data_IF_583868997680
#
_entry.id   IF_583868997680
#
_cell.length_a   1.000
_cell.length_b   1.000
_cell.length_c   1.000
_cell.angle_alpha   90.00
_cell.angle_beta   90.00
_cell.angle_gamma   90.00
#
_symmetry.space_group_name_H-M   'P 1'
#
loop_
_entity.id
_entity.type
_entity.pdbx_description
1 polymer ?
#
# COMPACT_ATOMS: atom_id res chain seq x y z
N UNK A 1 -21.49 6.38 -23.26
CA UNK A 1 -21.31 6.34 -22.20
C UNK A 1 -19.48 6.15 -22.32
N UNK A 2 -18.88 7.04 -21.59
CA UNK A 2 -17.74 6.40 -21.06
C UNK A 2 -16.90 5.43 -21.41
N UNK A 3 -16.08 4.57 -22.20
CA UNK A 3 -15.67 3.01 -22.04
C UNK A 3 -15.02 2.95 -20.55
N UNK A 4 -15.62 2.38 -19.77
CA UNK A 4 -15.20 2.05 -18.89
C UNK A 4 -13.53 1.21 -18.93
N UNK A 5 -12.50 1.90 -18.07
CA UNK A 5 -10.90 1.85 -18.40
C UNK A 5 -11.25 0.20 -17.72
N UNK A 6 -10.29 -0.66 -18.18
CA UNK A 6 -10.17 -2.04 -17.88
C UNK A 6 -8.43 -2.39 -18.33
N UNK A 7 -7.96 -3.64 -17.48
CA UNK A 7 -6.62 -3.98 -17.46
C UNK A 7 -5.90 -4.04 -19.26
N UNK A 8 -6.93 -4.31 -19.90
CA UNK A 8 -6.04 -4.62 -21.24
C UNK A 8 -5.97 -3.42 -21.68
N UNK A 9 -6.74 -1.92 -21.74
CA UNK A 9 -6.90 -1.06 -22.26
C UNK A 9 -5.35 -0.27 -21.28
N UNK A 10 -4.99 -0.70 -20.24
CA UNK A 10 -3.49 -0.19 -19.29
C UNK A 10 -2.75 -0.69 -19.95
N UNK A 11 -2.79 -2.06 -20.35
CA UNK A 11 -1.52 -2.74 -20.90
C UNK A 11 -1.21 -2.14 -22.01
N UNK A 12 -2.51 -2.11 -23.33
CA UNK A 12 -1.81 -1.25 -24.39
C UNK A 12 -1.29 -0.26 -24.49
N UNK A 13 -1.07 0.86 -23.32
CA UNK A 13 -0.47 2.01 -23.31
C UNK A 13 1.07 1.65 -22.89
N UNK A 14 1.56 0.13 -22.40
CA UNK A 14 2.90 -0.06 -22.16
C UNK A 14 3.62 -0.59 -23.63
N UNK A 15 4.95 0.66 -24.01
CA UNK A 15 5.58 0.61 -25.17
C UNK A 15 6.13 -0.78 -25.37
N UNK A 16 5.82 -1.36 -26.43
CA UNK A 16 6.68 -2.14 -26.78
C UNK A 16 7.74 -2.39 -27.79
N UNK A 17 9.09 -3.06 -28.09
CA UNK A 17 10.10 -3.26 -29.44
C UNK A 17 8.96 -3.74 -30.62
N UNK A 18 9.37 -2.59 -31.26
CA UNK A 18 10.87 -2.31 -31.55
C UNK A 18 10.72 -0.71 -31.21
N UNK A 19 9.87 0.04 -31.34
CA UNK A 19 9.59 1.26 -31.30
C UNK A 19 9.67 1.94 -29.79
N UNK A 20 9.14 1.38 -29.20
CA UNK A 20 9.18 1.96 -27.82
C UNK A 20 8.33 3.56 -27.56
N UNK A 21 7.27 3.47 -28.76
CA UNK A 21 6.63 4.62 -28.44
C UNK A 21 5.78 5.12 -27.30
N UNK A 22 5.38 6.08 -26.61
CA UNK A 22 4.25 6.54 -25.98
C UNK A 22 3.23 7.32 -26.17
N UNK A 23 2.19 6.77 -26.13
CA UNK A 23 0.75 7.52 -26.41
C UNK A 23 0.38 8.54 -25.30
N UNK A 24 0.88 9.37 -25.75
CA UNK A 24 0.93 10.73 -24.42
C UNK A 24 -0.52 10.80 -24.11
N UNK A 25 -1.44 11.33 -26.00
CA UNK A 25 -2.56 11.96 -25.87
C UNK A 25 -3.80 10.75 -25.33
N UNK A 26 -3.21 9.56 -25.64
CA UNK A 26 -4.25 8.51 -24.92
C UNK A 26 -4.19 8.36 -23.46
N UNK A 27 -2.67 8.25 -23.42
CA UNK A 27 -2.52 7.65 -21.53
C UNK A 27 -3.12 9.04 -20.85
N UNK A 28 -2.83 10.49 -21.21
CA UNK A 28 -3.19 11.81 -20.35
C UNK A 28 -4.92 11.97 -20.61
N UNK A 29 -5.05 10.87 -21.52
CA UNK A 29 -6.95 11.25 -21.52
C UNK A 29 -7.63 10.18 -20.26
N UNK A 30 -6.76 8.86 -19.74
CA UNK A 30 -7.40 8.07 -19.33
C UNK A 30 -8.38 8.90 -17.87
N UNK A 31 -7.54 9.40 -16.91
CA UNK A 31 -8.06 9.91 -15.71
C UNK A 31 -7.82 11.05 -15.89
N UNK A 32 -8.72 12.09 -15.28
CA UNK A 32 -8.91 13.43 -15.16
C UNK A 32 -7.95 13.95 -14.13
N UNK A 33 -7.15 13.29 -13.28
CA UNK A 33 -6.18 13.11 -12.41
C UNK A 33 -4.37 13.24 -12.80
N UNK A 34 -4.33 12.84 -14.08
CA UNK A 34 -3.45 13.25 -14.78
C UNK A 34 -3.46 14.17 -15.51
N UNK A 35 -4.36 15.52 -16.15
CA UNK A 35 -4.75 16.69 -16.35
C UNK A 35 -4.25 17.37 -15.32
N UNK A 36 -4.76 16.88 -13.71
CA UNK A 36 -4.03 17.85 -12.72
C UNK A 36 -2.51 18.00 -12.31
N UNK A 37 -2.17 17.17 -13.01
CA UNK A 37 -0.53 16.90 -12.88
C UNK A 37 -0.03 18.23 -13.45
N UNK A 38 -0.47 18.80 -15.16
CA UNK A 38 -0.40 19.76 -16.03
C UNK A 38 -0.76 21.26 -15.32
N UNK A 39 -1.66 21.16 -14.41
CA UNK A 39 -1.27 22.62 -13.61
C UNK A 39 -0.93 22.63 -12.05
N UNK A 40 -0.07 21.29 -11.49
CA UNK A 40 0.41 21.79 -10.08
C UNK A 40 1.86 21.86 -10.49
N UNK A 41 1.99 22.92 -9.85
CA UNK A 41 3.07 24.23 -10.07
C UNK A 41 4.07 22.91 -8.81
N UNK A 42 5.70 22.55 -9.30
CA UNK A 42 6.33 22.27 -8.53
C UNK A 42 7.92 23.45 -7.81
N UNK A 43 8.60 23.30 -7.01
CA UNK A 43 9.44 23.98 -6.55
C UNK A 43 10.44 24.20 -7.34
N UNK A 44 10.94 25.52 -8.26
CA UNK A 44 11.81 26.00 -9.00
C UNK A 44 13.22 25.57 -8.86
N UNK A 45 13.83 24.95 -7.56
CA UNK A 45 15.07 24.94 -7.63
C UNK A 45 15.47 23.30 -7.29
N UNK A 46 14.39 22.19 -7.50
CA UNK A 46 14.52 21.23 -7.54
C UNK A 46 13.65 20.29 -8.60
N UNK A 47 13.01 21.10 -9.12
CA UNK A 47 12.25 21.15 -10.66
C UNK A 47 11.97 22.36 -11.33
N UNK A 48 13.18 22.91 -11.92
CA UNK A 48 13.07 23.82 -12.76
C UNK A 48 12.45 23.31 -14.18
N UNK A 49 12.10 22.10 -14.29
CA UNK A 49 11.54 21.56 -15.73
C UNK A 49 10.03 22.12 -15.96
N UNK A 50 9.78 22.25 -14.58
CA UNK A 50 8.18 22.98 -14.67
C UNK A 50 6.78 21.93 -13.46
N UNK A 51 5.91 22.06 -14.03
CA UNK A 51 4.73 21.43 -13.66
C UNK A 51 4.98 19.43 -13.61
N UNK A 52 4.21 19.15 -12.59
CA UNK A 52 4.18 17.85 -12.28
C UNK A 52 4.29 16.76 -13.29
N UNK A 53 3.32 17.52 -14.22
CA UNK A 53 3.12 16.17 -15.72
C UNK A 53 3.81 16.33 -16.33
N UNK A 54 4.97 17.92 -16.42
CA UNK A 54 6.00 18.15 -17.31
C UNK A 54 7.24 17.16 -16.61
N UNK A 55 7.41 16.82 -15.39
CA UNK A 55 8.30 15.82 -14.45
C UNK A 55 8.17 14.66 -14.98
N UNK A 56 6.55 14.29 -14.84
CA UNK A 56 6.10 12.76 -15.17
C UNK A 56 6.44 12.26 -16.36
N UNK A 57 5.99 13.27 -17.24
CA UNK A 57 6.76 12.37 -18.61
C UNK A 57 7.94 12.42 -19.11
N UNK A 58 9.08 13.33 -18.36
CA UNK A 58 10.10 12.85 -18.77
C UNK A 58 10.59 12.13 -17.38
N UNK A 59 10.14 11.26 -16.64
CA UNK A 59 10.78 10.09 -15.90
C UNK A 59 10.12 8.92 -16.45
N UNK A 60 8.88 9.12 -17.22
CA UNK A 60 8.76 7.92 -17.91
C UNK A 60 9.38 7.53 -19.44
N UNK A 61 9.67 8.70 -20.08
CA UNK A 61 10.64 8.85 -21.54
C UNK A 61 12.23 8.15 -21.17
N UNK A 62 12.39 8.99 -19.81
CA UNK A 62 14.20 8.03 -19.41
C UNK A 62 14.15 6.66 -18.60
N UNK A 63 12.98 6.09 -18.36
CA UNK A 63 12.86 5.15 -18.16
C UNK A 63 12.52 4.37 -18.99
N UNK A 64 11.67 4.70 -20.20
CA UNK A 64 10.97 3.76 -21.48
C UNK A 64 12.47 3.49 -22.34
N UNK A 65 13.02 4.66 -22.43
CA UNK A 65 14.51 4.58 -23.43
C UNK A 65 15.88 4.05 -22.55
N UNK A 66 15.56 3.64 -21.26
CA UNK A 66 16.73 3.14 -20.65
C UNK A 66 17.04 1.52 -20.97
N UNK A 67 18.10 1.37 -21.23
CA UNK A 67 18.45 -0.24 -22.00
C UNK A 67 18.16 -1.26 -20.12
N UNK A 68 17.97 -0.97 -19.09
CA UNK A 68 17.38 -1.51 -18.23
C UNK A 68 16.03 -2.23 -17.90
N UNK A 69 15.38 -0.75 -18.41
CA UNK A 69 14.20 -1.17 -18.32
C UNK A 69 13.59 -2.26 -19.39
N UNK A 70 13.88 -1.71 -20.78
CA UNK A 70 13.69 -2.80 -21.99
C UNK A 70 14.55 -4.05 -21.61
N UNK A 71 15.04 -4.62 -20.90
CA UNK A 71 15.78 -5.69 -20.21
C UNK A 71 14.89 -6.32 -19.54
N UNK A 72 14.35 -6.07 -18.63
CA UNK A 72 13.38 -6.58 -17.56
C UNK A 72 11.83 -7.10 -18.11
N UNK A 73 11.60 -8.46 -17.80
CA UNK A 73 10.67 -8.98 -17.94
C UNK A 73 8.88 -8.35 -18.47
N UNK A 74 8.57 -8.83 -18.96
CA UNK A 74 7.02 -8.02 -20.12
C UNK A 74 6.51 -7.42 -18.67
N UNK A 75 6.26 -8.21 -17.69
CA UNK A 75 5.25 -8.30 -16.30
C UNK A 75 5.96 -7.08 -15.42
N UNK A 76 7.35 -6.87 -15.54
CA UNK A 76 8.42 -6.01 -14.61
C UNK A 76 8.20 -4.15 -15.06
N UNK A 77 8.01 -4.71 -16.80
CA UNK A 77 7.95 -3.44 -17.50
C UNK A 77 6.78 -3.07 -17.06
N UNK A 78 5.84 -3.42 -17.37
CA UNK A 78 4.50 -3.42 -17.25
C UNK A 78 4.49 -2.35 -15.98
N UNK A 79 4.52 -3.29 -14.77
CA UNK A 79 4.41 -2.69 -13.79
C UNK A 79 5.03 -1.82 -13.15
N UNK A 80 6.31 -1.10 -14.15
CA UNK A 80 7.41 0.01 -13.50
C UNK A 80 7.34 0.87 -14.47
N UNK A 81 6.41 0.93 -15.47
CA UNK A 81 6.05 1.58 -16.35
C UNK A 81 4.85 2.77 -15.80
N UNK A 82 3.79 1.69 -14.99
CA UNK A 82 2.63 2.34 -14.81
C UNK A 82 3.35 3.01 -13.17
N UNK A 83 3.94 2.18 -12.50
CA UNK A 83 4.37 3.02 -11.07
C UNK A 83 5.04 4.28 -11.54
N UNK A 84 5.92 4.09 -12.75
CA UNK A 84 6.61 5.83 -12.92
C UNK A 84 5.23 6.75 -13.86
N UNK A 85 3.89 6.71 -14.25
CA UNK A 85 3.02 7.30 -14.62
C UNK A 85 2.77 7.68 -13.29
N UNK A 86 2.46 7.08 -12.49
CA UNK A 86 1.77 7.51 -10.91
C UNK A 86 2.49 7.99 -10.15
N UNK A 87 3.87 7.83 -10.29
CA UNK A 87 4.68 8.27 -8.61
C UNK A 87 4.05 9.20 -7.88
N UNK A 88 3.87 10.61 -8.67
CA UNK A 88 3.75 11.79 -8.26
C UNK A 88 1.93 12.26 -8.10
N UNK A 89 1.07 11.04 -8.59
CA UNK A 89 -0.18 11.87 -8.70
C UNK A 89 -1.01 12.12 -7.46
N UNK A 90 -0.37 11.91 -6.93
CA UNK A 90 -0.71 12.80 -4.58
C UNK A 90 -0.28 14.21 -4.92
N UNK A 91 0.36 14.59 -5.82
CA UNK A 91 1.25 16.08 -5.45
C UNK A 91 -0.07 17.46 -5.43
N UNK A 92 -0.93 17.10 -6.39
CA UNK A 92 -2.17 17.80 -6.78
C UNK A 92 -3.10 18.14 -5.13
N UNK A 93 -3.09 16.75 -4.52
CA UNK A 93 -3.99 17.30 -3.52
C UNK A 93 -3.25 17.55 -2.36
N UNK A 94 -1.52 17.34 -2.20
CA UNK A 94 -0.82 17.44 -0.89
C UNK A 94 -0.14 19.10 -1.05
N UNK A 95 0.40 19.12 -2.23
CA UNK A 95 1.05 20.40 -2.96
C UNK A 95 0.65 22.11 -1.79
N UNK A 96 1.49 23.00 -1.22
CA UNK A 96 1.18 24.21 -0.76
C UNK A 96 1.95 24.77 -1.04
N UNK A 97 1.80 26.24 -0.78
CA UNK A 97 2.61 27.13 -1.49
C UNK A 97 3.05 27.70 0.20
N UNK A 98 4.52 27.65 0.84
CA UNK A 98 4.97 27.93 2.07
C UNK A 98 5.37 29.63 1.86
N UNK A 99 6.08 30.18 3.19
CA UNK A 99 6.40 31.84 2.95
C UNK A 99 7.48 32.13 2.59
N UNK A 100 7.81 31.32 2.25
CA UNK A 100 9.80 31.92 1.62
C UNK A 100 9.36 31.41 0.09
N UNK A 101 8.89 31.66 -0.71
CA UNK A 101 8.07 31.03 -2.09
C UNK A 101 8.47 29.89 -2.66
N UNK A 102 8.69 28.73 -1.40
CA UNK A 102 9.25 27.42 -1.81
C UNK A 102 7.37 26.35 -1.83
N UNK A 103 7.63 25.32 -2.40
CA UNK A 103 6.44 24.92 -2.96
C UNK A 103 6.78 23.27 -2.50
N UNK A 104 6.06 22.53 -1.48
CA UNK A 104 5.88 21.04 -1.08
C UNK A 104 4.93 20.91 -1.09
N UNK A 105 5.05 19.41 -1.52
CA UNK A 105 3.55 18.25 -1.63
C UNK A 105 4.25 17.62 -0.63
N UNK A 106 3.66 17.38 0.98
CA UNK A 106 4.24 16.69 1.86
C UNK A 106 3.23 15.68 1.86
N UNK A 107 3.71 14.15 2.24
CA UNK A 107 2.41 13.38 2.38
C UNK A 107 2.08 12.99 0.65
N UNK A 108 2.58 13.11 -0.19
CA UNK A 108 1.91 12.99 -1.72
C UNK A 108 2.07 11.61 -2.09
N UNK A 109 3.50 11.03 -1.45
CA UNK A 109 3.46 9.43 -1.83
C UNK A 109 2.26 8.43 -1.53
N UNK A 110 2.35 8.35 -0.20
CA UNK A 110 1.14 7.81 0.66
C UNK A 110 -0.47 8.32 0.10
N UNK A 111 -0.73 9.93 -0.58
CA UNK A 111 -1.91 9.87 -0.96
C UNK A 111 -2.12 9.71 -2.69
N UNK A 112 -0.84 9.46 -3.23
CA UNK A 112 -0.74 9.09 -4.37
C UNK A 112 -0.98 7.68 -4.55
N UNK A 113 -0.38 6.65 -3.95
CA UNK A 113 -1.05 5.62 -3.43
C UNK A 113 -1.93 5.05 -2.96
N UNK A 114 -2.58 5.56 -2.27
CA UNK A 114 -4.34 5.95 -2.64
C UNK A 114 -4.85 6.10 -3.16
N UNK A 115 -4.63 7.14 -4.13
CA UNK A 115 -5.60 7.21 -5.31
C UNK A 115 -5.47 6.22 -6.51
N UNK A 116 -3.62 6.08 -6.66
CA UNK A 116 -3.54 4.77 -7.74
C UNK A 116 -4.56 3.63 -7.47
N UNK A 117 -4.31 3.40 -6.03
CA UNK A 117 -5.39 2.12 -5.31
C UNK A 117 -6.75 2.08 -5.94
N UNK A 118 -7.15 3.22 -5.99
CA UNK A 118 -8.75 3.81 -6.05
C UNK A 118 -8.79 3.08 -7.74
N UNK A 119 -7.87 3.63 -8.45
CA UNK A 119 -8.45 3.79 -10.28
C UNK A 119 -7.68 2.31 -10.77
N UNK A 120 -6.93 2.11 -10.46
CA UNK A 120 -6.68 0.35 -10.72
C UNK A 120 -7.29 -0.67 -10.10
N UNK A 121 -8.15 -0.19 -8.81
CA UNK A 121 -8.82 -1.21 -8.63
C UNK A 121 -10.25 -1.22 -9.29
N UNK A 122 -10.73 0.00 -9.54
CA UNK A 122 -12.11 0.67 -10.39
C UNK A 122 -12.03 -0.06 -11.62
N UNK A 123 -10.42 -0.17 -12.43
CA UNK A 123 -10.05 -0.73 -13.90
C UNK A 123 -10.29 -1.70 -13.45
N UNK A 124 -10.35 -2.41 -12.41
CA UNK A 124 -10.49 -4.25 -12.46
C UNK A 124 -9.07 -5.15 -12.81
N UNK A 125 -8.16 -4.16 -12.22
CA UNK A 125 -6.74 -4.78 -12.43
C UNK A 125 -6.28 -5.30 -11.09
N UNK A 126 -5.43 -6.49 -11.13
CA UNK A 126 -5.01 -7.68 -10.47
C UNK A 126 -4.71 -7.53 -9.14
N UNK A 127 -5.08 -7.63 -7.76
CA UNK A 127 -4.78 -7.34 -6.55
C UNK A 127 -3.23 -7.09 -6.06
N UNK A 128 -2.43 -7.69 -6.57
CA UNK A 128 -0.99 -8.26 -6.47
C UNK A 128 0.03 -7.20 -7.20
N UNK A 129 -0.74 -7.40 -8.61
CA UNK A 129 -0.23 -5.96 -9.19
C UNK A 129 -0.56 -4.93 -9.01
N UNK A 130 -1.34 -4.31 -8.62
CA UNK A 130 -1.77 -2.85 -7.96
C UNK A 130 -0.96 -2.88 -6.88
N UNK A 131 -1.07 -3.67 -5.93
CA UNK A 131 -0.43 -3.18 -4.80
C UNK A 131 1.20 -3.07 -4.91
N UNK A 132 1.61 -4.07 -5.78
CA UNK A 132 3.43 -3.81 -6.08
C UNK A 132 3.46 -2.37 -6.61
N UNK A 133 2.60 -1.83 -7.86
CA UNK A 133 2.42 -0.25 -8.17
C UNK A 133 2.59 0.84 -6.46
N UNK A 134 0.93 0.49 -6.34
CA UNK A 134 1.37 1.10 -4.76
C UNK A 134 2.56 1.70 -3.79
N UNK A 135 2.89 0.15 -3.77
CA UNK A 135 4.18 -0.27 -2.40
C UNK A 135 5.56 0.62 -3.38
N UNK A 136 5.40 0.78 -5.02
CA UNK A 136 6.84 1.57 -5.70
C UNK A 136 6.63 3.49 -5.07
N UNK A 137 5.22 3.37 -5.45
CA UNK A 137 4.62 4.61 -5.03
C UNK A 137 5.06 5.22 -3.68
N UNK A 138 4.28 4.86 -2.71
CA UNK A 138 4.89 4.66 -1.28
C UNK A 138 6.31 4.66 -1.23
N UNK A 139 7.07 4.52 -1.80
CA UNK A 139 8.77 4.56 -1.31
C UNK A 139 9.74 5.06 -2.51
N UNK A 140 9.09 5.67 -3.49
CA UNK A 140 9.73 5.85 -4.57
C UNK A 140 10.64 6.86 -4.23
N UNK A 141 10.37 7.73 -3.19
CA UNK A 141 11.85 8.95 -2.74
C UNK A 141 12.75 8.39 -1.81
N UNK A 142 12.39 7.05 -1.59
CA UNK A 142 13.60 6.45 -0.09
C UNK A 142 14.70 6.27 -0.89
N UNK A 143 15.10 6.20 -2.03
CA UNK A 143 16.28 5.89 -2.60
C UNK A 143 17.56 7.23 -3.02
N UNK A 144 16.54 8.03 -2.79
CA UNK A 144 17.10 10.01 -2.78
C UNK A 144 18.03 9.96 -1.22
N UNK A 145 17.70 9.20 -0.28
CA UNK A 145 17.81 9.75 0.85
C UNK A 145 18.34 8.20 1.56
N UNK A 146 18.13 7.35 1.60
CA UNK A 146 18.05 5.75 1.94
C UNK A 146 19.58 6.07 2.52
N UNK A 147 20.75 6.62 2.26
CA UNK A 147 22.20 6.26 2.65
C UNK A 147 22.51 7.64 4.19
N UNK A 148 21.36 8.69 3.94
CA UNK A 148 21.52 9.76 4.97
C UNK A 148 20.90 9.27 5.75
N UNK A 149 19.76 8.65 6.03
CA UNK A 149 18.92 8.12 6.87
C UNK A 149 19.52 7.19 8.27
N UNK A 150 19.30 7.54 9.22
CA UNK A 150 19.97 6.65 10.49
C UNK A 150 19.30 5.22 10.11
N UNK A 151 20.67 3.90 10.75
CA UNK A 151 19.75 3.28 10.00
C UNK A 151 19.55 2.49 8.59
N UNK A 152 20.27 2.65 7.92
CA UNK A 152 19.52 2.61 6.57
C UNK A 152 19.65 1.41 5.52
N UNK A 153 20.60 0.16 6.49
CA UNK A 153 20.35 -0.91 6.38
C UNK A 153 18.74 -1.68 6.91
N UNK A 154 18.56 -1.27 8.08
CA UNK A 154 17.02 -1.54 8.46
C UNK A 154 15.93 -1.00 7.60
N UNK A 155 15.97 0.11 7.31
CA UNK A 155 15.40 0.84 6.41
C UNK A 155 15.30 0.14 5.07
N UNK A 156 16.40 -0.20 4.45
CA UNK A 156 16.35 -1.50 2.94
C UNK A 156 15.82 -2.32 3.50
N UNK A 157 16.29 -3.67 4.57
CA UNK A 157 15.26 -4.59 5.11
C UNK A 157 13.70 -4.38 5.14
N UNK A 158 13.39 -3.52 5.94
CA UNK A 158 11.82 -3.31 6.28
C UNK A 158 11.28 -3.28 4.69
N UNK A 159 11.85 -2.10 3.74
CA UNK A 159 11.34 -1.79 3.02
C UNK A 159 11.17 -2.79 1.96
N UNK A 160 11.89 -3.51 1.61
CA UNK A 160 12.03 -5.36 0.35
C UNK A 160 10.80 -5.53 1.06
N UNK A 161 10.14 -5.70 2.23
CA UNK A 161 8.88 -6.32 2.69
C UNK A 161 8.15 -6.35 1.77
N UNK A 162 7.69 -5.11 0.75
CA UNK A 162 6.14 -4.59 0.56
C UNK A 162 6.80 -4.14 -1.17
N UNK A 163 8.25 -4.17 -1.44
CA UNK A 163 8.63 -3.48 -2.39
C UNK A 163 10.07 -3.97 -3.04
N UNK A 164 9.96 -4.27 -4.50
CA UNK A 164 10.99 -4.64 -5.03
C UNK A 164 12.24 -3.69 -5.22
N UNK A 165 13.45 -3.80 -4.83
CA UNK A 165 14.22 -2.78 -4.45
C UNK A 165 14.94 -2.60 -5.29
N UNK A 166 14.72 -3.09 -6.17
CA UNK A 166 15.27 -3.29 -7.42
C UNK A 166 14.63 -1.98 -8.89
N UNK A 167 13.68 -2.67 -8.82
CA UNK A 167 12.35 -1.18 -9.75
C UNK A 167 12.53 -0.31 -8.99
N UNK A 168 12.47 -0.46 -7.37
CA UNK A 168 12.47 0.85 -6.99
C UNK A 168 13.25 1.73 -7.18
N UNK A 169 14.82 1.25 -7.42
CA UNK A 169 15.92 1.95 -7.59
C UNK A 169 16.41 2.18 -8.74
N UNK A 170 15.37 1.47 -9.73
CA UNK A 170 15.58 1.73 -11.32
C UNK A 170 14.35 2.95 -11.49
N UNK A 171 13.53 3.19 -10.80
CA UNK A 171 12.25 3.98 -11.19
C UNK A 171 13.18 5.44 -10.29
N UNK A 172 13.63 5.70 -9.36
CA UNK A 172 14.46 6.96 -8.73
C UNK A 172 15.44 6.98 -9.54
N UNK A 173 15.93 6.18 -9.98
CA UNK A 173 17.18 6.74 -11.13
C UNK A 173 16.50 7.75 -11.99
N UNK A 174 15.22 7.03 -13.00
CA UNK A 174 14.71 7.70 -13.71
C UNK A 174 14.13 8.73 -13.52
N UNK A 175 13.62 8.95 -12.66
CA UNK A 175 13.20 9.98 -11.58
C UNK A 175 14.27 11.39 -11.58
N UNK A 176 15.34 10.88 -10.81
CA UNK A 176 16.99 11.47 -10.90
C UNK A 176 17.65 12.51 -11.90
N UNK A 177 17.33 11.83 -12.87
CA UNK A 177 17.93 11.73 -14.27
C UNK A 177 16.89 12.95 -15.02
N UNK A 178 15.90 12.94 -14.74
CA UNK A 178 14.54 13.94 -14.96
C UNK A 178 14.37 14.98 -14.72
N UNK A 179 15.26 15.03 -13.67
CA UNK A 179 14.98 16.83 -12.71
C UNK A 179 16.47 17.73 -13.02
N UNK A 180 15.95 18.64 -13.38
CA UNK A 180 16.28 19.99 -13.73
C UNK A 180 16.81 20.82 -12.36
N UNK A 181 18.04 20.28 -11.65
CA UNK A 181 18.36 21.52 -10.51
C UNK A 181 19.63 20.70 -10.24
N UNK A 182 20.40 21.76 -9.68
CA UNK A 182 21.84 21.74 -8.87
C UNK A 182 22.54 20.87 -8.54
N UNK A 183 22.02 20.14 -8.03
CA UNK A 183 22.19 18.64 -7.10
C UNK A 183 21.51 17.36 -7.64
N UNK A 184 21.77 17.30 -8.92
CA UNK A 184 20.99 16.41 -9.41
C UNK A 184 22.24 14.93 -9.20
N UNK A 185 23.48 15.41 -10.02
CA UNK A 185 24.88 14.34 -9.67
C UNK A 185 25.01 13.73 -8.70
N UNK A 186 24.42 14.42 -7.27
CA UNK A 186 24.74 14.04 -5.85
C UNK A 186 23.11 13.32 -5.71
N UNK A 187 22.10 13.07 -6.15
CA UNK A 187 20.87 12.50 -6.36
C UNK A 187 21.26 11.12 -6.95
N UNK A 188 21.73 10.92 -8.01
CA UNK A 188 22.04 10.28 -8.95
C UNK A 188 23.06 9.07 -7.74
N UNK A 189 24.03 9.70 -7.33
CA UNK A 189 24.96 8.64 -6.66
C UNK A 189 24.26 8.39 -5.58
N UNK A 190 23.29 8.73 -4.33
CA UNK A 190 22.37 8.64 -3.56
C UNK A 190 21.74 7.16 -4.25
N UNK A 191 21.13 7.48 -4.81
CA UNK A 191 20.35 5.75 -5.59
C UNK A 191 21.14 5.20 -6.08
N UNK A 192 22.41 5.24 -6.44
CA UNK A 192 23.51 4.19 -6.68
C UNK A 192 23.62 3.83 -5.52
N UNK A 193 23.93 4.43 -4.56
CA UNK A 193 24.72 4.08 -2.87
C UNK A 193 23.35 2.92 -2.44
N UNK A 194 21.86 3.71 -2.46
CA UNK A 194 20.92 2.93 -1.88
C UNK A 194 20.67 1.89 -2.73
N UNK A 195 21.01 1.62 -3.92
CA UNK A 195 21.02 0.38 -4.74
C UNK A 195 22.33 -0.65 -4.24
N UNK A 196 23.13 -0.41 -4.05
CA UNK A 196 24.02 -1.20 -3.00
C UNK A 196 23.74 -1.57 -1.82
N UNK A 197 23.54 -0.54 -0.86
CA UNK A 197 22.62 -0.85 0.18
C UNK A 197 21.47 -2.11 0.49
N UNK A 198 20.63 -1.87 -0.71
CA UNK A 198 19.99 -3.52 -0.70
C UNK A 198 20.51 -4.12 -1.56
N UNK A 199 21.48 -4.92 -2.14
CA UNK A 199 22.69 -5.90 -2.77
C UNK A 199 23.25 -6.39 -1.04
N UNK A 200 24.02 -5.44 -0.27
CA UNK A 200 24.70 -5.54 0.48
C UNK A 200 24.01 -6.35 1.93
N UNK A 201 22.57 -5.56 2.14
CA UNK A 201 21.30 -6.25 3.23
C UNK A 201 21.05 -7.49 2.20
N UNK A 202 21.14 -7.91 1.07
CA UNK A 202 20.67 -9.03 0.36
C UNK A 202 19.35 -9.12 0.18
N UNK A 203 18.75 -8.05 -0.30
CA UNK A 203 17.40 -7.49 -0.44
C UNK A 203 17.02 -7.03 -1.49
N UNK A 204 17.91 -6.84 -2.40
CA UNK A 204 17.79 -6.23 -3.36
C UNK A 204 17.02 -6.35 -4.73
N UNK A 205 15.93 -7.93 -4.64
CA UNK A 205 15.76 -8.49 -6.18
C UNK A 205 14.49 -9.33 -5.66
N UNK A 206 14.74 -9.46 -4.26
CA UNK A 206 13.47 -10.41 -2.66
C UNK A 206 13.51 -9.75 -1.66
N UNK A 207 12.28 -9.79 -1.06
CA UNK A 207 12.39 -9.92 0.08
C UNK A 207 13.56 -10.36 1.37
N UNK A 208 14.02 -9.44 2.10
CA UNK A 208 14.86 -9.68 3.47
C UNK A 208 14.53 -11.72 3.71
N UNK A 209 15.02 -12.67 3.80
CA UNK A 209 14.97 -13.45 4.20
C UNK A 209 14.82 -14.14 5.76
N UNK A 210 13.56 -13.47 6.63
CA UNK A 210 13.69 -13.60 7.78
C UNK A 210 13.95 -15.31 8.44
N UNK A 211 14.04 -15.49 9.15
CA UNK A 211 14.27 -17.16 9.87
C UNK A 211 12.79 -17.37 10.06
N UNK A 212 11.88 -16.89 10.51
CA UNK A 212 10.55 -16.88 10.63
C UNK A 212 9.36 -15.83 10.91
N UNK A 213 8.23 -16.03 10.59
CA UNK A 213 7.62 -15.10 10.62
C UNK A 213 7.67 -13.97 11.96
N UNK A 214 7.64 -14.47 13.08
CA UNK A 214 8.18 -13.90 14.16
C UNK A 214 9.63 -13.08 14.42
N UNK A 215 10.49 -13.14 13.77
CA UNK A 215 11.64 -12.61 13.56
C UNK A 215 11.82 -11.50 12.61
N UNK A 216 10.52 -11.39 12.00
CA UNK A 216 10.31 -10.18 11.20
C UNK A 216 9.33 -9.67 12.01
N UNK A 217 8.35 -9.37 12.37
CA UNK A 217 7.49 -8.64 13.07
C UNK A 217 8.64 -8.46 14.44
N UNK A 218 9.50 -8.80 14.96
CA UNK A 218 9.90 -9.08 16.22
C UNK A 218 11.13 -7.50 15.47
N UNK A 219 11.91 -7.78 14.48
CA UNK A 219 12.92 -7.19 13.52
C UNK A 219 12.01 -5.18 13.48
N UNK A 220 10.70 -5.66 13.29
CA UNK A 220 9.92 -4.59 12.43
C UNK A 220 9.45 -3.68 13.69
N UNK A 221 9.42 -4.14 15.13
CA UNK A 221 8.74 -3.67 16.25
C UNK A 221 10.09 -3.16 17.25
N UNK A 222 11.61 -3.67 17.27
CA UNK A 222 12.28 -3.44 18.13
C UNK A 222 13.25 -2.74 16.87
N UNK A 223 13.53 -1.67 17.27
CA UNK A 223 15.10 -0.79 16.64
C UNK A 223 16.31 -1.82 16.73
N UNK A 224 16.47 -2.07 17.94
CA UNK A 224 17.62 -2.79 17.86
C UNK A 224 17.88 -4.25 17.86
N UNK A 225 16.93 -4.45 17.06
CA UNK A 225 16.65 -6.13 17.08
C UNK A 225 18.27 -6.44 15.56
N UNK A 226 18.65 -7.61 16.12
CA UNK A 226 19.63 -7.93 14.47
C UNK A 226 18.57 -8.72 13.99
N UNK A 227 18.90 -8.33 12.47
CA UNK A 227 17.80 -9.10 11.27
C UNK A 227 18.09 -10.96 11.17
N UNK A 228 19.21 -10.76 11.70
CA UNK A 228 19.63 -12.55 11.90
C UNK A 228 19.01 -13.18 13.05
N UNK A 229 18.48 -12.21 14.02
CA UNK A 229 18.02 -13.06 14.96
C UNK A 229 16.46 -14.00 14.80
N UNK A 230 16.83 -15.79 15.07
CA UNK A 230 15.99 -16.23 15.45
C UNK A 230 14.76 -16.33 16.25
N UNK A 231 13.91 -15.37 16.36
CA UNK A 231 12.86 -15.63 17.79
C UNK A 231 12.27 -16.88 17.36
N UNK A 232 12.28 -17.28 18.62
CA UNK A 232 11.55 -18.77 19.24
C UNK A 232 10.13 -18.26 19.34
N UNK A 233 8.98 -19.13 18.63
CA UNK A 233 7.74 -19.19 18.54
C UNK A 233 7.27 -19.85 19.46
N UNK A 234 6.66 -19.72 20.55
CA UNK A 234 5.85 -20.31 21.73
C UNK A 234 4.49 -19.10 21.87
N UNK A 235 3.60 -19.19 21.26
CA UNK A 235 2.03 -18.33 21.16
C UNK A 235 1.42 -19.15 21.93
N UNK A 236 0.62 -18.63 23.14
CA UNK A 236 -0.27 -18.72 23.27
C UNK A 236 -1.65 -18.91 22.83
N UNK A 237 -1.83 -18.58 21.91
CA UNK A 237 -3.25 -19.00 20.84
C UNK A 237 -2.82 -18.08 19.34
N UNK A 238 -3.98 -18.73 18.12
CA UNK A 238 -4.06 -17.97 17.15
C UNK A 238 -5.02 -16.83 17.25
N UNK A 239 -5.28 -15.93 17.18
CA UNK A 239 -6.38 -14.82 16.60
C UNK A 239 -6.29 -14.51 14.82
N UNK A 240 -7.47 -14.71 14.23
CA UNK A 240 -8.10 -14.28 13.28
C UNK A 240 -8.59 -13.24 13.49
N UNK A 241 -7.89 -12.21 12.57
CA UNK A 241 -7.97 -10.91 12.65
C UNK A 241 -8.88 -10.60 10.93
N UNK A 242 -10.27 -10.23 11.18
CA UNK A 242 -11.33 -10.00 9.66
C UNK A 242 -10.11 -8.32 9.27
N UNK A 243 -9.97 -8.42 8.23
CA UNK A 243 -10.24 -7.00 7.28
C UNK A 243 -10.53 -7.00 5.97
N UNK A 244 -11.29 -6.30 5.61
CA UNK A 244 -12.80 -5.76 4.78
C UNK A 244 -13.76 -4.68 5.03
N UNK A 245 -13.81 -4.32 3.62
CA UNK A 245 -15.10 -3.37 3.62
C UNK A 245 -16.16 -3.91 3.87
N UNK A 246 -17.26 -2.73 4.51
CA UNK A 246 -18.53 -3.55 4.55
C UNK A 246 -19.79 -3.88 3.56
N UNK A 247 -20.11 -5.34 3.60
CA UNK A 247 -20.55 -5.72 2.44
C UNK A 247 -19.86 -6.87 1.87
N UNK A 248 -18.51 -7.09 2.06
CA UNK A 248 -17.56 -8.27 1.39
C UNK A 248 -17.96 -9.19 1.69
N UNK A 249 -18.69 -9.81 3.15
CA UNK A 249 -19.08 -11.05 3.39
C UNK A 249 -18.33 -11.93 4.59
N UNK A 250 -17.20 -10.85 4.96
CA UNK A 250 -16.73 -11.00 6.14
C UNK A 250 -17.67 -12.37 7.37
N UNK A 251 -18.74 -12.08 7.33
CA UNK A 251 -19.46 -13.27 8.50
C UNK A 251 -20.48 -14.33 7.82
N UNK A 252 -20.13 -14.11 6.42
CA UNK A 252 -20.49 -15.33 5.92
C UNK A 252 -19.47 -16.36 5.71
N UNK A 253 -18.33 -15.64 5.47
CA UNK A 253 -16.80 -16.39 5.27
C UNK A 253 -16.11 -16.55 6.99
N UNK A 254 -16.32 -16.44 7.94
CA UNK A 254 -16.49 -16.62 9.09
C UNK A 254 -17.13 -18.35 9.59
N UNK A 255 -18.18 -17.95 9.34
CA UNK A 255 -19.63 -18.68 10.01
C UNK A 255 -18.82 -20.32 8.22
N UNK A 256 -18.55 -20.07 7.73
CA UNK A 256 -18.35 -21.42 6.59
C UNK A 256 -16.36 -21.72 6.95
N UNK A 257 -15.86 -20.92 7.35
CA UNK A 257 -13.88 -21.55 7.35
C UNK A 257 -13.92 -21.55 9.06
N UNK A 258 -14.52 -20.82 9.93
CA UNK A 258 -14.26 -20.58 11.67
C UNK A 258 -15.33 -20.95 12.75
N UNK A 259 -16.27 -21.83 12.02
CA UNK A 259 -17.43 -21.95 12.74
C UNK A 259 -17.14 -22.07 14.36
N UNK A 260 -16.54 -23.04 14.66
CA UNK A 260 -16.39 -23.71 15.97
C UNK A 260 -15.44 -21.96 16.59
N UNK A 261 -14.82 -21.29 16.54
CA UNK A 261 -14.17 -19.89 17.28
C UNK A 261 -15.11 -19.51 17.52
N UNK A 262 -14.90 -18.72 19.15
CA UNK A 262 -15.35 -17.51 19.38
C UNK A 262 -15.38 -15.96 18.40
N UNK A 263 -16.54 -15.39 18.47
CA UNK A 263 -16.07 -14.37 17.91
C UNK A 263 -16.44 -12.64 18.33
N UNK A 264 -15.29 -12.26 18.21
CA UNK A 264 -15.08 -11.18 19.21
C UNK A 264 -15.70 -9.98 17.60
N UNK A 265 -16.86 -9.59 17.63
CA UNK A 265 -17.45 -8.79 16.85
C UNK A 265 -17.58 -7.57 16.93
N UNK A 266 -17.35 -6.73 16.44
CA UNK A 266 -17.61 -5.10 16.73
C UNK A 266 -19.03 -4.78 16.33
N UNK A 267 -20.15 -5.53 15.67
CA UNK A 267 -21.16 -4.91 15.18
C UNK A 267 -22.03 -5.61 15.58
N UNK A 268 -21.80 -6.74 16.30
CA UNK A 268 -22.57 -7.22 17.36
C UNK A 268 -22.69 -6.59 18.82
N UNK A 269 -21.43 -5.97 19.52
CA UNK A 269 -21.24 -5.26 20.24
C UNK A 269 -22.01 -3.82 20.10
N UNK A 270 -22.08 -3.50 19.27
CA UNK A 270 -22.75 -2.39 18.62
C UNK A 270 -24.30 -2.40 18.70
N UNK A 271 -24.52 -3.31 18.58
CA UNK A 271 -25.72 -3.99 18.45
C UNK A 271 -26.65 -3.80 19.78
N UNK A 272 -26.10 -4.62 20.50
CA UNK A 272 -26.34 -5.61 22.34
C UNK A 272 -26.22 -4.06 23.09
N UNK A 273 -25.28 -2.76 22.59
CA UNK A 273 -25.06 -1.55 23.68
C UNK A 273 -26.13 -0.73 22.48
N UNK A 274 -27.14 -0.81 22.11
CA UNK A 274 -27.96 -0.32 21.43
C UNK A 274 -27.04 1.17 20.63
N UNK A 275 -25.91 0.84 20.24
CA UNK A 275 -24.73 2.51 19.87
C UNK A 275 -25.26 2.32 18.29
N UNK A 276 -25.85 3.43 18.20
CA UNK A 276 -25.25 4.22 16.92
C UNK A 276 -24.55 4.05 15.78
N UNK A 277 -24.18 3.81 14.58
CA UNK A 277 -23.18 4.05 13.66
C UNK A 277 -22.18 5.39 14.07
N UNK A 278 -23.01 5.97 14.07
CA UNK A 278 -22.87 8.02 14.58
C UNK A 278 -22.69 7.64 15.82
N UNK A 279 -22.94 6.76 16.94
CA UNK A 279 -22.62 7.38 18.74
C UNK A 279 -21.11 6.95 18.53
N UNK A 280 -20.86 7.23 20.09
CA UNK A 280 -19.75 6.72 20.51
C UNK A 280 -19.07 5.13 20.54
N UNK A 281 -18.85 5.11 19.78
CA UNK A 281 -17.58 4.09 19.12
C UNK A 281 -16.62 3.64 20.02
N UNK A 282 -16.57 4.58 21.04
CA UNK A 282 -15.22 4.73 22.04
C UNK A 282 -15.70 2.84 23.04
N UNK A 283 -16.76 2.86 23.19
CA UNK A 283 -17.32 1.80 24.34
C UNK A 283 -17.75 1.05 23.77
N UNK A 284 -18.04 0.26 22.30
CA UNK A 284 -18.17 -0.48 21.36
C UNK A 284 -16.56 -1.16 21.54
N UNK A 285 -15.41 -0.33 21.29
CA UNK A 285 -14.29 -0.94 21.24
C UNK A 285 -13.87 -1.40 22.57
N UNK A 286 -14.21 -0.39 23.40
CA UNK A 286 -13.13 -0.77 24.75
C UNK A 286 -14.26 -2.34 24.98
N UNK A 287 -15.49 -2.78 24.79
CA UNK A 287 -15.76 -4.22 25.43
C UNK A 287 -15.20 -4.89 24.19
N UNK A 288 -15.37 -4.61 22.94
CA UNK A 288 -14.17 -6.03 22.31
C UNK A 288 -13.10 -5.97 22.55
N UNK A 289 -11.98 -4.98 22.92
CA UNK A 289 -10.88 -5.08 23.81
C UNK A 289 -11.45 -5.89 25.16
N UNK A 290 -12.35 -5.68 25.79
CA UNK A 290 -12.38 -6.98 27.23
C UNK A 290 -12.74 -8.15 27.02
N UNK A 291 -13.40 -8.45 25.73
CA UNK A 291 -14.12 -9.63 25.53
C UNK A 291 -12.63 -10.49 24.64
N UNK A 292 -11.54 -10.03 24.34
CA UNK A 292 -10.63 -10.27 23.45
C UNK A 292 -9.60 -10.76 24.62
N UNK A 293 -9.62 -9.88 25.99
CA UNK A 293 -8.49 -9.95 26.74
C UNK A 293 -9.42 -11.24 27.74
N UNK A 294 -10.14 -11.80 27.60
CA UNK A 294 -10.82 -13.21 28.01
C UNK A 294 -10.09 -14.06 27.41
N UNK A 295 -10.30 -14.19 26.28
CA UNK A 295 -10.09 -15.50 25.40
C UNK A 295 -8.22 -15.14 25.30
N UNK A 296 -7.63 -14.08 25.49
CA UNK A 296 -6.17 -13.96 25.35
C UNK A 296 -5.68 -14.19 26.61
N UNK A 297 -5.99 -14.30 27.97
CA UNK A 297 -5.70 -14.87 29.21
C UNK A 297 -5.54 -16.55 29.56
N UNK A 298 -7.07 -16.56 28.73
CA UNK A 298 -7.54 -18.36 28.53
C UNK A 298 -6.46 -19.37 27.41
N UNK A 299 -5.78 -18.29 26.89
CA UNK A 299 -4.92 -19.21 25.81
C UNK A 299 -5.86 -20.02 24.46
N UNK A 300 -7.23 -19.03 24.19
CA UNK A 300 -8.08 -19.68 23.36
C UNK A 300 -8.19 -18.69 21.97
N UNK A 301 -7.92 -19.76 21.36
CA UNK A 301 -8.00 -19.43 19.52
C UNK A 301 -10.08 -18.11 19.53
N UNK A 302 -9.24 -17.32 18.69
CA UNK A 302 -10.40 -16.85 18.10
C UNK A 302 -10.62 -15.72 17.16
N UNK A 303 -11.76 -15.51 16.54
CA UNK A 303 -12.06 -13.95 15.25
C UNK A 303 -12.09 -12.59 16.00
N UNK A 304 -10.97 -12.08 15.73
CA UNK A 304 -11.59 -10.50 15.95
C UNK A 304 -12.33 -9.58 14.44
N UNK A 305 -13.81 -9.95 14.55
CA UNK A 305 -14.61 -9.57 13.38
C UNK A 305 -14.86 -8.01 13.16
N UNK A 306 -13.88 -7.54 12.82
CA UNK A 306 -14.21 -5.71 12.23
C UNK A 306 -14.50 -5.54 10.74
N UNK A 307 -14.05 -4.02 10.70
CA UNK A 307 -13.68 -3.63 9.25
C UNK A 307 -12.43 -3.77 8.55
N UNK A 308 -11.24 -3.04 9.76
CA UNK A 308 -10.28 -2.73 9.94
C UNK A 308 -9.56 -2.34 8.51
N UNK A 309 -10.09 -1.58 7.90
CA UNK A 309 -9.77 -0.93 6.53
C UNK A 309 -8.36 -0.33 6.53
N UNK A 310 -8.13 0.36 7.80
CA UNK A 310 -6.58 1.49 7.54
C UNK A 310 -5.33 0.44 8.64
N UNK A 311 -4.37 0.75 8.45
CA UNK A 311 -2.70 0.34 9.42
C UNK A 311 -3.56 0.82 10.42
N UNK A 312 -3.86 1.91 10.46
CA UNK A 312 -3.55 2.58 12.13
C UNK A 312 -5.15 1.31 12.85
N UNK A 313 -6.12 1.42 12.49
CA UNK A 313 -7.03 0.64 13.25
C UNK A 313 -6.31 -0.70 13.21
N UNK A 314 -6.12 -1.81 12.57
CA UNK A 314 -5.71 -2.84 12.89
C UNK A 314 -4.22 -2.81 13.70
N UNK A 315 -3.05 -1.96 13.65
CA UNK A 315 -2.11 -1.42 14.64
C UNK A 315 -2.39 -1.54 16.03
N UNK A 316 -3.46 -1.28 16.61
CA UNK A 316 -4.00 -1.08 17.72
C UNK A 316 -4.24 -2.39 18.25
N UNK A 317 -4.99 -3.07 17.61
CA UNK A 317 -5.47 -4.24 17.56
C UNK A 317 -4.41 -5.40 17.90
N UNK A 318 -3.48 -5.44 16.73
CA UNK A 318 -2.21 -5.98 16.83
C UNK A 318 -1.62 -5.91 18.17
N UNK A 319 -1.42 -4.65 18.27
CA UNK A 319 -0.50 -4.26 19.64
C UNK A 319 -0.75 -5.18 20.98
N UNK A 320 -2.66 -5.18 21.09
CA UNK A 320 -2.90 -6.04 22.02
C UNK A 320 -2.67 -7.60 21.88
N UNK A 321 -2.91 -7.91 20.68
CA UNK A 321 -3.05 -9.19 20.22
C UNK A 321 -1.24 -9.64 20.90
N UNK A 322 -0.23 -8.84 20.33
CA UNK A 322 1.10 -9.02 20.70
C UNK A 322 1.47 -9.07 22.14
N UNK A 323 1.19 -8.21 22.99
CA UNK A 323 1.12 -8.13 24.36
C UNK A 323 0.54 -9.19 25.01
N UNK A 324 0.38 -10.02 24.60
CA UNK A 324 -0.21 -11.50 24.79
C UNK A 324 0.20 -12.53 24.51
N UNK A 325 1.36 -12.45 23.83
CA UNK A 325 1.88 -13.69 22.98
C UNK A 325 0.98 -14.20 21.92
N UNK A 326 0.00 -13.76 21.21
CA UNK A 326 -0.47 -14.26 20.35
C UNK A 326 0.02 -14.37 19.03
N UNK A 327 -0.20 -15.67 18.01
CA UNK A 327 -0.09 -15.76 17.05
C UNK A 327 -1.35 -14.87 15.52
N UNK A 328 -0.81 -14.18 15.00
CA UNK A 328 -2.00 -13.20 14.12
C UNK A 328 -1.62 -13.44 12.75
N UNK A 329 -2.93 -13.92 12.21
CA UNK A 329 -3.61 -14.22 11.28
C UNK A 329 -4.28 -13.21 10.35
N UNK A 330 -3.79 -12.42 9.66
CA UNK A 330 -4.97 -11.32 8.85
C UNK A 330 -5.53 -11.96 8.02
N UNK A 331 -6.94 -12.14 7.84
CA UNK A 331 -8.06 -12.52 6.86
C UNK A 331 -8.23 -11.23 6.31
N UNK A 332 -7.57 -11.07 4.79
CA UNK A 332 -8.34 -9.83 4.03
C UNK A 332 -8.98 -10.42 3.44
N UNK A 333 -10.33 -9.46 2.95
CA UNK A 333 -11.33 -9.72 2.23
C UNK A 333 -11.30 -8.86 1.08
N UNK A 334 -11.49 -9.49 -0.60
CA UNK A 334 -11.85 -7.79 -1.40
C UNK A 334 -12.62 -8.62 -2.29
N UNK A 335 -13.45 -8.26 -2.96
CA UNK A 335 -14.04 -8.25 -4.08
C UNK A 335 -14.49 -7.02 -5.09
N UNK A 336 -14.94 -7.23 -5.97
CA UNK A 336 -14.99 -6.12 -7.09
C UNK A 336 -15.84 -5.06 -6.65
N UNK A 337 -15.74 -3.65 -7.34
CA UNK A 337 -16.36 -2.98 -6.56
C UNK A 337 -18.26 -3.06 -7.09
N UNK A 338 -18.67 -3.91 -8.02
CA UNK A 338 -19.91 -3.65 -8.53
C UNK A 338 -20.35 -5.32 -7.66
N UNK A 339 -19.64 -5.70 -7.16
CA UNK A 339 -19.90 -7.18 -6.42
C UNK A 339 -20.16 -6.24 -4.97
N UNK A 340 -19.22 -5.79 -4.80
CA UNK A 340 -19.70 -5.16 -3.08
C UNK A 340 -21.05 -4.48 -3.32
N UNK A 341 -20.89 -3.56 -3.86
CA UNK A 341 -22.46 -2.39 -3.91
C UNK A 341 -23.34 -3.48 -4.30
N UNK A 342 -23.72 -4.39 -5.46
CA UNK A 342 -24.78 -5.34 -4.79
C UNK A 342 -24.75 -6.08 -3.96
N UNK A 343 -23.89 -6.57 -3.10
CA UNK A 343 -23.93 -7.25 -1.85
C UNK A 343 -24.34 -6.61 -1.12
N UNK A 344 -23.76 -5.08 -1.03
CA UNK A 344 -24.13 -4.15 -0.17
C UNK A 344 -25.86 -3.89 0.01
N UNK A 345 -26.03 -3.35 -1.17
CA UNK A 345 -27.69 -3.35 -1.77
C UNK A 345 -28.75 -4.44 -1.26
N UNK A 346 -28.13 -5.79 -1.06
CA UNK A 346 -29.35 -6.92 -0.56
C UNK A 346 -28.83 -6.97 0.68
N UNK A 347 -28.33 -6.19 1.72
CA UNK A 347 -28.43 -6.76 3.43
C UNK A 347 -29.54 -5.97 3.41
N UNK A 348 -30.01 -6.19 4.51
CA UNK A 348 -31.22 -5.74 5.73
C UNK A 348 -30.56 -4.64 6.12
N UNK A 349 -29.46 -4.58 6.84
CA UNK A 349 -28.92 -2.54 7.11
C UNK A 349 -27.77 -2.71 6.12
N UNK A 350 -28.07 -2.10 4.90
CA UNK A 350 -26.90 -1.48 3.84
C UNK A 350 -26.22 -0.13 4.35
N UNK A 351 -25.06 -0.35 4.17
CA UNK A 351 -24.33 1.34 4.64
C UNK A 351 -24.45 2.05 3.54
N UNK A 352 -24.91 3.43 3.89
CA UNK A 352 -25.05 4.24 2.85
C UNK A 352 -23.70 4.16 1.57
N UNK A 353 -23.74 4.59 0.55
CA UNK A 353 -22.88 3.80 -0.62
C UNK A 353 -21.63 5.42 -0.68
N UNK A 354 -21.69 6.40 0.04
CA UNK A 354 -21.16 7.29 0.52
C UNK A 354 -19.89 6.58 1.46
N UNK A 355 -20.34 6.23 2.18
CA UNK A 355 -19.48 5.45 3.37
C UNK A 355 -18.86 4.50 3.03
N UNK A 356 -19.40 3.88 2.44
CA UNK A 356 -18.87 2.47 1.47
C UNK A 356 -17.30 3.41 0.39
N UNK A 357 -17.81 3.81 -0.56
CA UNK A 357 -16.55 4.75 -0.94
C UNK A 357 -15.59 5.76 -0.55
N UNK A 358 -16.07 6.00 0.56
CA UNK A 358 -15.27 6.73 1.92
C UNK A 358 -14.08 5.42 1.96
N UNK A 359 -14.50 4.48 3.04
CA UNK A 359 -13.91 3.78 3.47
C UNK A 359 -13.03 3.03 2.57
N UNK A 360 -13.67 2.77 1.35
CA UNK A 360 -13.22 2.52 -0.18
C UNK A 360 -11.46 3.33 -0.56
N UNK A 361 -11.52 4.56 -0.11
CA UNK A 361 -10.61 5.34 -0.52
C UNK A 361 -9.33 5.35 0.32
N UNK A 362 -9.92 5.32 2.03
CA UNK A 362 -8.69 4.71 2.73
C UNK A 362 -8.52 3.91 3.32
N UNK A 363 -8.88 2.52 2.43
CA UNK A 363 -8.62 1.52 2.24
C UNK A 363 -7.16 1.26 2.25
N UNK A 364 -6.18 0.79 3.10
CA UNK A 364 -4.81 -0.09 2.80
C UNK A 364 -4.88 -1.00 3.74
N UNK A 365 -4.47 -2.37 2.31
CA UNK A 365 -4.88 -4.30 2.50
C UNK A 365 -3.59 -4.21 3.41
N UNK A 366 -3.66 -5.68 4.11
CA UNK A 366 -2.46 -5.14 5.35
C UNK A 366 -1.64 -5.60 4.04
N UNK A 367 -0.37 -6.18 4.51
CA UNK A 367 0.72 -6.00 4.06
C UNK A 367 1.88 -7.08 5.56
N UNK A 368 2.72 -8.27 4.66
CA UNK A 368 3.66 -8.77 5.55
C UNK A 368 4.42 -8.09 6.67
N UNK A 369 4.31 -7.07 6.81
CA UNK A 369 4.95 -6.08 8.11
C UNK A 369 3.68 -5.84 9.35
N UNK A 370 2.46 -6.62 9.19
CA UNK A 370 1.74 -6.30 9.70
C UNK A 370 1.60 -7.70 10.54
N UNK A 371 1.90 -8.96 10.15
CA UNK A 371 1.43 -9.97 10.81
C UNK A 371 1.94 -11.28 10.61
N UNK A 372 1.70 -12.55 10.95
CA UNK A 372 2.92 -13.81 11.05
C UNK A 372 2.62 -13.88 9.87
N UNK A 373 1.13 -14.23 9.54
CA UNK A 373 0.37 -15.00 8.25
C UNK A 373 -1.10 -13.93 7.82
N UNK A 374 -1.01 -13.96 6.78
CA UNK A 374 -1.97 -13.14 5.90
C UNK A 374 -2.63 -14.05 4.50
N UNK A 375 -3.81 -14.06 4.88
CA UNK A 375 -4.42 -14.84 3.81
C UNK A 375 -5.46 -13.95 3.02
N UNK A 376 -5.12 -13.78 1.67
CA UNK A 376 -5.91 -12.92 1.00
C UNK A 376 -6.64 -13.61 0.20
N UNK A 377 -8.42 -12.92 0.27
CA UNK A 377 -9.74 -14.05 0.15
C UNK A 377 -9.94 -13.20 -1.26
N UNK A 378 -9.75 -13.09 -1.91
CA UNK A 378 -10.24 -12.49 -3.60
C UNK A 378 -10.80 -12.75 -4.19
N UNK A 379 -11.85 -12.17 -4.34
CA UNK A 379 -12.89 -12.51 -5.65
C UNK A 379 -13.74 -11.73 -6.88
N UNK A 380 -13.75 -12.13 -8.16
CA UNK A 380 -13.74 -10.77 -8.78
C UNK A 380 -15.22 -10.52 -8.93
#
# INVERSE_FOLDING_TARGET
MKQRINPATLLSFVPTAPDWSIDWSGLWALWPEFAALDDCPQDAIHHAEGDVGTHTRMVVQALVGGPDWRALTVKDREMLFWAACLHDIGKPATTKHEDNSRITSRGHSRTGAAITRGLLRDAGVDFHWRERICATITHHQLPFWLIERPMPERLAIATSLTCRSDLLCLHARADALSRTCADQADVLENVALAREQFAEAGCLTHPYPFANAESRLAFLEREDRDPAYIAHEDFRCTVYLMSALPGTGKDTWIRNNLPDLPVVSLDTLRSELGITPTGNQGMVIQAAYEQAKVHLRAGQDFVWNGTNTTRLTRGKVLRLLRDYGARIHIIYLEVSPDRLLAQNSARDQSVPRQVVENLARKLEPPDMTEAHEITYILST
#
